data_IF_970934214691
#
_entry.id   IF_970934214691
#
_cell.length_a   1.000
_cell.length_b   1.000
_cell.length_c   1.000
_cell.angle_alpha   90.00
_cell.angle_beta   90.00
_cell.angle_gamma   90.00
#
_symmetry.space_group_name_H-M   'P 1'
#
loop_
_entity.id
_entity.type
_entity.pdbx_description
1 polymer ?
#
# COMPACT_ATOMS: atom_id res chain seq x y z
N UNK A 1 21.70 -21.02 26.41
CA UNK A 1 20.45 -20.31 26.75
C UNK A 1 19.83 -19.43 25.55
N UNK A 2 19.25 -19.09 24.61
CA UNK A 2 19.07 -17.99 24.28
C UNK A 2 17.43 -17.78 23.89
N UNK A 3 16.70 -17.38 25.29
CA UNK A 3 15.41 -16.86 25.07
C UNK A 3 15.22 -15.47 25.42
N UNK A 4 15.03 -14.60 24.38
CA UNK A 4 14.54 -12.83 24.69
C UNK A 4 14.69 -12.17 23.13
N UNK A 5 15.10 -12.87 22.42
CA UNK A 5 14.85 -12.19 20.79
C UNK A 5 13.44 -12.06 20.39
N UNK A 6 12.42 -13.28 20.50
CA UNK A 6 11.14 -13.28 20.27
C UNK A 6 10.21 -12.63 20.92
N UNK A 7 10.49 -12.05 22.58
CA UNK A 7 9.45 -10.97 23.13
C UNK A 7 9.14 -9.70 22.59
N UNK A 8 10.59 -9.16 22.05
CA UNK A 8 10.86 -7.75 21.89
C UNK A 8 10.16 -7.56 20.35
N UNK A 9 10.17 -8.19 19.69
CA UNK A 9 9.70 -8.19 18.32
C UNK A 9 7.89 -8.21 18.65
N UNK A 10 7.39 -8.80 19.09
CA UNK A 10 5.56 -8.57 19.61
C UNK A 10 5.26 -7.72 20.42
N UNK A 11 6.06 -6.83 21.35
CA UNK A 11 5.58 -6.21 21.58
C UNK A 11 5.70 -4.80 20.75
N UNK A 12 7.02 -4.30 20.06
CA UNK A 12 6.98 -3.55 19.23
C UNK A 12 6.06 -3.51 17.86
N UNK A 13 5.32 -4.72 17.51
CA UNK A 13 4.64 -4.79 16.52
C UNK A 13 3.18 -4.65 17.43
N UNK A 14 3.01 -4.82 18.47
CA UNK A 14 1.59 -4.44 19.07
C UNK A 14 1.35 -2.89 19.14
N UNK A 15 2.55 -2.34 19.88
CA UNK A 15 2.63 -1.22 19.91
C UNK A 15 2.25 -0.24 18.96
N UNK A 16 3.34 -0.76 17.91
CA UNK A 16 2.67 -0.20 16.14
C UNK A 16 1.43 0.41 16.11
N UNK A 17 0.52 -1.21 15.82
CA UNK A 17 -1.03 -1.04 15.44
C UNK A 17 -1.59 -0.68 16.34
N UNK A 18 -1.62 -0.54 17.60
CA UNK A 18 -2.55 0.49 18.19
C UNK A 18 -2.31 1.91 18.20
N UNK A 19 -0.70 2.22 18.45
CA UNK A 19 -0.64 3.66 17.89
C UNK A 19 -1.08 3.99 16.23
N UNK A 20 -1.47 3.24 15.22
CA UNK A 20 -1.74 3.62 14.05
C UNK A 20 -3.38 3.82 13.69
N UNK A 21 -3.93 3.01 15.15
CA UNK A 21 -4.96 2.69 14.91
C UNK A 21 -6.10 4.24 15.96
N UNK A 22 -5.13 4.17 17.19
CA UNK A 22 -5.21 5.58 18.00
C UNK A 22 -4.92 6.93 16.96
N UNK A 23 -3.91 6.86 16.00
CA UNK A 23 -3.65 7.71 14.91
C UNK A 23 -4.12 8.14 14.18
N UNK A 24 -5.10 6.86 13.23
CA UNK A 24 -5.90 7.26 12.76
C UNK A 24 -7.38 7.78 13.39
N UNK A 25 -7.65 7.23 14.53
CA UNK A 25 -9.14 7.88 14.77
C UNK A 25 -8.81 9.24 15.08
N UNK A 26 -7.38 9.33 15.90
CA UNK A 26 -7.22 11.36 15.97
C UNK A 26 -7.31 12.40 14.55
N UNK A 27 -6.65 11.30 13.61
CA UNK A 27 -6.79 12.21 12.79
C UNK A 27 -7.81 12.62 11.86
N UNK A 28 -8.74 11.29 11.68
CA UNK A 28 -10.10 11.32 11.26
C UNK A 28 -10.78 12.51 12.11
N UNK A 29 -11.10 12.20 13.38
CA UNK A 29 -12.11 13.07 14.14
C UNK A 29 -11.29 14.68 13.90
N UNK A 30 -10.03 15.17 13.91
CA UNK A 30 -9.80 16.22 14.14
C UNK A 30 -10.32 16.81 12.62
N UNK A 31 -10.17 16.21 11.51
CA UNK A 31 -10.81 16.55 10.02
C UNK A 31 -11.78 16.94 9.59
N UNK A 32 -12.98 15.66 10.61
CA UNK A 32 -14.12 15.79 10.73
C UNK A 32 -14.48 17.01 11.63
N UNK A 33 -14.15 17.46 12.22
CA UNK A 33 -14.48 18.66 13.18
C UNK A 33 -14.08 19.61 12.86
N UNK A 34 -12.81 19.92 11.97
CA UNK A 34 -12.44 20.79 11.20
C UNK A 34 -13.21 21.86 10.96
N UNK A 35 -13.91 22.81 11.10
CA UNK A 35 -14.26 23.77 10.59
C UNK A 35 -13.47 23.98 9.21
N UNK A 36 -13.79 23.35 7.99
CA UNK A 36 -12.76 24.23 7.11
C UNK A 36 -13.67 25.43 6.14
N UNK A 37 -13.43 27.01 6.42
CA UNK A 37 -13.90 27.89 5.79
C UNK A 37 -13.36 27.73 4.40
N UNK A 38 -13.00 27.28 4.17
CA UNK A 38 -12.00 26.78 2.68
C UNK A 38 -11.38 25.29 2.64
N UNK A 39 -12.52 24.74 1.80
CA UNK A 39 -12.21 23.62 1.63
C UNK A 39 -10.77 23.11 0.92
N UNK A 40 -9.87 21.91 1.09
CA UNK A 40 -8.99 22.16 -0.40
C UNK A 40 -9.56 21.53 -1.23
N UNK A 41 -8.83 21.93 -2.76
CA UNK A 41 -9.39 21.02 -3.49
C UNK A 41 -8.79 19.41 -3.75
N UNK A 42 -9.17 18.65 -3.47
CA UNK A 42 -8.50 17.37 -3.62
C UNK A 42 -8.56 16.64 -4.82
N UNK A 43 -7.97 16.27 -5.73
CA UNK A 43 -8.08 15.56 -6.99
C UNK A 43 -7.51 14.44 -7.20
N UNK A 44 -7.89 13.17 -7.06
CA UNK A 44 -7.35 11.60 -7.73
C UNK A 44 -6.69 11.46 -8.73
N UNK A 45 -5.29 11.56 -9.43
CA UNK A 45 -4.89 11.01 -10.71
C UNK A 45 -4.94 9.61 -10.32
N UNK A 46 -5.79 8.81 -11.32
CA UNK A 46 -5.51 7.43 -11.26
C UNK A 46 -4.92 7.03 -12.42
N UNK A 47 -4.64 5.81 -12.70
CA UNK A 47 -3.73 5.46 -13.73
C UNK A 47 -2.97 3.80 -13.78
N UNK A 48 -2.87 3.23 -14.53
CA UNK A 48 -2.09 1.82 -15.10
C UNK A 48 -0.69 2.20 -14.80
N UNK A 49 0.32 1.87 -14.10
CA UNK A 49 1.67 1.44 -14.09
C UNK A 49 2.19 1.92 -15.89
N UNK A 50 3.31 2.85 -15.81
CA UNK A 50 3.59 3.15 -16.66
C UNK A 50 2.96 4.32 -17.54
N UNK A 51 1.52 4.69 -17.23
CA UNK A 51 0.75 5.79 -17.95
C UNK A 51 1.34 6.90 -17.81
N UNK A 52 2.42 7.01 -17.18
CA UNK A 52 2.48 8.75 -17.25
C UNK A 52 2.46 9.51 -15.90
N UNK A 53 1.13 9.43 -15.01
CA UNK A 53 0.32 9.98 -14.08
C UNK A 53 1.45 11.05 -13.50
N UNK A 54 2.45 10.36 -13.14
CA UNK A 54 3.47 10.81 -11.90
C UNK A 54 4.01 11.79 -12.42
N UNK A 55 4.60 12.07 -13.73
CA UNK A 55 4.83 12.93 -14.60
C UNK A 55 3.89 14.27 -14.93
N UNK A 56 2.87 13.90 -15.13
CA UNK A 56 1.39 14.95 -15.48
C UNK A 56 1.33 15.60 -14.39
N UNK A 57 1.11 15.00 -13.11
CA UNK A 57 1.01 15.33 -11.62
C UNK A 57 1.93 16.78 -11.10
N UNK A 58 3.11 16.01 -11.53
CA UNK A 58 3.87 17.16 -11.33
C UNK A 58 3.97 18.19 -11.79
N UNK A 59 4.00 17.80 -13.37
CA UNK A 59 3.83 19.03 -14.10
C UNK A 59 2.82 19.97 -13.29
N UNK A 60 1.36 19.63 -13.06
CA UNK A 60 0.45 20.21 -12.93
C UNK A 60 0.29 20.93 -11.18
N UNK A 61 1.53 20.14 -10.85
CA UNK A 61 1.53 20.72 -9.15
C UNK A 61 3.01 21.96 -9.38
N UNK A 62 3.41 21.88 -10.35
CA UNK A 62 4.51 23.34 -10.59
C UNK A 62 3.70 24.43 -11.15
N UNK A 63 2.78 24.17 -12.28
CA UNK A 63 1.81 25.17 -12.66
C UNK A 63 1.02 25.54 -11.88
N UNK A 64 0.30 25.26 -10.59
CA UNK A 64 -1.11 25.17 -10.01
C UNK A 64 -0.53 25.74 -8.73
N UNK A 65 0.58 25.36 -7.97
CA UNK A 65 0.72 25.66 -6.59
C UNK A 65 0.50 24.66 -5.83
N UNK A 66 0.15 22.73 -6.44
CA UNK A 66 -0.35 21.94 -5.68
C UNK A 66 0.77 21.33 -4.81
N UNK A 67 0.23 20.39 -3.93
CA UNK A 67 1.02 19.26 -3.19
C UNK A 67 0.61 17.97 -3.58
N UNK A 68 1.44 16.74 -4.10
CA UNK A 68 1.18 15.80 -4.29
C UNK A 68 1.35 14.58 -3.10
N UNK A 69 0.18 13.86 -3.10
CA UNK A 69 0.29 12.53 -1.95
C UNK A 69 0.50 11.36 -2.71
N UNK A 70 1.57 10.67 -2.83
CA UNK A 70 1.71 9.67 -3.18
C UNK A 70 1.29 8.44 -2.60
N UNK A 71 0.25 7.91 -3.28
CA UNK A 71 -0.70 6.99 -3.36
C UNK A 71 0.12 5.45 -3.79
N UNK A 72 1.39 5.25 -4.06
CA UNK A 72 1.98 4.10 -3.72
C UNK A 72 2.45 2.94 -2.73
N UNK A 73 1.92 2.05 -3.16
CA UNK A 73 2.36 0.75 -1.93
C UNK A 73 4.17 0.42 -1.43
N UNK A 74 5.03 1.16 -2.72
CA UNK A 74 6.18 0.45 -2.92
C UNK A 74 7.10 2.14 -2.75
N UNK A 75 6.55 3.26 -2.44
CA UNK A 75 7.32 4.48 -2.60
C UNK A 75 6.86 4.73 -1.21
N UNK A 76 6.44 4.18 -0.44
CA UNK A 76 6.18 4.73 1.49
C UNK A 76 7.44 4.46 1.44
N UNK A 77 8.42 3.28 1.19
CA UNK A 77 9.12 2.35 2.10
C UNK A 77 10.78 3.27 1.53
N UNK A 78 11.74 3.84 2.70
CA UNK A 78 13.08 4.62 2.47
C UNK A 78 14.11 3.38 1.57
N UNK A 79 14.80 4.13 0.66
CA UNK A 79 15.55 3.06 0.23
C UNK A 79 14.93 2.59 -0.79
N UNK A 80 13.87 2.39 -1.74
CA UNK A 80 13.15 2.16 -2.82
C UNK A 80 13.07 3.44 -4.10
N UNK A 81 14.17 3.63 -4.20
CA UNK A 81 14.22 5.02 -5.16
C UNK A 81 13.88 4.67 -6.51
N UNK A 82 14.48 3.73 -7.08
CA UNK A 82 14.23 3.41 -8.74
C UNK A 82 13.20 2.50 -8.80
N UNK A 83 13.18 1.25 -7.78
CA UNK A 83 12.05 0.23 -8.02
C UNK A 83 11.01 0.43 -7.81
N UNK A 84 10.60 1.85 -6.77
CA UNK A 84 9.11 2.14 -7.33
C UNK A 84 9.23 4.02 -8.30
N UNK A 85 10.09 4.41 -8.72
CA UNK A 85 10.35 5.66 -9.87
C UNK A 85 9.85 6.96 -8.94
N UNK A 86 10.35 7.00 -7.45
CA UNK A 86 10.16 8.39 -6.57
C UNK A 86 11.00 9.19 -7.97
N UNK A 87 9.84 10.54 -7.45
CA UNK A 87 10.73 12.19 -7.98
C UNK A 87 11.93 11.71 -7.45
N UNK A 88 12.53 12.40 -8.00
CA UNK A 88 14.24 13.18 -8.36
C UNK A 88 14.26 13.48 -6.66
N UNK A 89 15.53 14.01 -6.16
CA UNK A 89 16.11 15.06 -5.35
C UNK A 89 15.35 16.41 -6.12
N UNK A 90 15.75 16.64 -7.24
CA UNK A 90 15.20 18.26 -7.91
C UNK A 90 13.61 18.11 -8.09
N UNK A 91 13.01 17.11 -8.34
CA UNK A 91 11.41 17.26 -8.02
C UNK A 91 11.10 17.59 -6.88
N UNK A 92 11.70 16.95 -5.72
CA UNK A 92 11.17 16.91 -4.77
C UNK A 92 11.18 18.50 -4.17
N UNK A 93 12.85 19.01 -4.54
CA UNK A 93 12.95 20.67 -4.02
C UNK A 93 11.68 21.63 -4.53
N UNK A 94 11.41 21.06 -5.68
CA UNK A 94 10.02 21.86 -6.75
C UNK A 94 8.82 21.35 -5.95
N UNK A 95 8.32 20.39 -6.09
CA UNK A 95 7.08 20.15 -5.26
C UNK A 95 7.26 19.49 -4.34
N UNK A 96 6.02 19.64 -3.19
CA UNK A 96 6.12 19.25 -1.76
C UNK A 96 5.36 18.05 -2.29
N UNK A 97 5.73 16.71 -2.07
CA UNK A 97 5.43 15.69 -1.82
C UNK A 97 5.17 14.73 -0.45
N UNK A 98 4.08 13.86 -0.67
CA UNK A 98 3.48 12.95 0.76
C UNK A 98 3.75 11.98 0.70
N UNK A 99 3.91 10.87 1.80
CA UNK A 99 3.34 9.46 1.68
C UNK A 99 4.76 9.30 1.02
N UNK A 100 5.99 9.15 0.69
CA UNK A 100 7.47 8.97 0.31
C UNK A 100 8.21 9.32 1.57
N UNK A 101 8.74 8.22 1.67
CA UNK A 101 10.08 7.17 2.52
C UNK A 101 9.75 7.38 4.06
N UNK A 102 8.25 6.78 3.95
CA UNK A 102 8.19 7.20 5.62
C UNK A 102 8.55 5.90 6.44
N UNK A 103 8.61 4.68 5.80
CA UNK A 103 8.91 3.06 6.29
C UNK A 103 9.81 2.95 5.96
N UNK A 104 10.43 2.33 6.98
CA UNK A 104 11.58 1.02 6.80
C UNK A 104 11.44 0.26 6.18
N UNK A 105 12.14 -0.65 5.71
CA UNK A 105 11.93 -1.99 4.71
C UNK A 105 11.03 -3.26 5.95
N UNK A 106 11.72 -3.44 6.78
CA UNK A 106 11.09 -3.83 7.48
C UNK A 106 9.46 -3.76 8.45
N UNK A 107 9.06 -2.56 8.19
CA UNK A 107 7.86 -2.36 8.02
C UNK A 107 6.87 -2.55 7.73
N UNK A 108 5.65 -2.43 7.83
CA UNK A 108 4.21 -3.34 7.14
C UNK A 108 3.25 -2.29 6.83
N UNK A 109 3.55 -1.96 5.28
CA UNK A 109 2.34 -0.48 4.90
C UNK A 109 0.81 -1.44 4.98
N UNK A 110 0.24 -0.57 5.02
CA UNK A 110 -1.16 -0.64 5.23
C UNK A 110 -2.20 0.23 4.34
N UNK A 111 -3.72 -0.07 4.29
CA UNK A 111 -4.47 0.96 4.02
C UNK A 111 -4.93 2.14 4.82
N UNK A 112 -5.19 1.21 6.03
CA UNK A 112 -4.87 2.46 6.61
C UNK A 112 -4.08 3.56 7.51
N UNK A 113 -2.95 3.14 7.30
CA UNK A 113 -1.49 4.11 7.45
C UNK A 113 -1.74 5.24 5.95
N UNK A 114 -2.42 4.61 4.81
CA UNK A 114 -2.24 5.80 4.09
C UNK A 114 -3.74 6.62 4.12
N UNK A 115 -4.64 6.02 4.46
CA UNK A 115 -5.89 6.87 5.08
C UNK A 115 -4.70 7.65 6.09
N UNK A 116 -4.41 7.45 7.45
CA UNK A 116 -4.41 8.31 8.13
C UNK A 116 -3.06 9.36 8.03
N UNK A 117 -2.34 8.87 6.74
CA UNK A 117 -1.40 10.09 6.16
C UNK A 117 -2.05 10.98 4.94
N UNK A 118 -3.18 10.73 4.54
CA UNK A 118 -3.87 11.69 3.91
C UNK A 118 -4.45 12.65 5.21
N UNK A 119 -5.00 12.39 6.07
CA UNK A 119 -5.97 12.72 7.24
C UNK A 119 -5.01 13.80 7.33
N UNK A 120 -3.71 13.51 8.03
CA UNK A 120 -3.25 14.35 8.29
C UNK A 120 -2.33 15.51 7.70
N UNK A 121 -1.65 15.05 6.62
CA UNK A 121 -1.65 15.91 5.09
C UNK A 121 -2.31 17.02 4.80
N UNK A 122 -4.31 16.33 4.97
CA UNK A 122 -4.96 17.48 3.93
C UNK A 122 -4.74 18.25 5.57
N UNK A 123 -4.80 17.85 7.03
CA UNK A 123 -5.11 18.63 8.07
C UNK A 123 -3.76 20.02 8.08
N UNK A 124 -2.22 19.33 7.50
CA UNK A 124 -1.40 20.66 7.40
C UNK A 124 -1.34 20.86 6.33
N UNK A 125 -2.26 21.18 5.46
CA UNK A 125 -1.95 21.63 4.27
C UNK A 125 -2.51 23.38 4.67
N UNK A 126 -1.74 24.20 4.08
CA UNK A 126 -1.86 25.75 4.03
C UNK A 126 -3.21 25.81 3.06
N UNK A 127 -4.17 26.94 3.54
CA UNK A 127 -5.48 27.16 2.95
C UNK A 127 -5.28 27.64 1.71
N UNK A 128 -5.96 27.41 0.84
CA UNK A 128 -6.01 27.25 -0.65
C UNK A 128 -4.95 26.59 -1.22
N UNK A 129 -4.07 25.52 -0.94
CA UNK A 129 -3.09 24.80 -1.73
C UNK A 129 -4.12 23.35 -2.31
N UNK A 130 -4.04 23.11 -3.41
CA UNK A 130 -4.73 21.85 -3.80
C UNK A 130 -3.77 20.93 -3.82
N UNK A 131 -4.67 19.97 -3.62
CA UNK A 131 -3.33 18.67 -2.98
C UNK A 131 -4.19 17.47 -4.36
N UNK A 132 -2.88 16.76 -5.19
CA UNK A 132 -2.90 15.84 -5.73
C UNK A 132 -2.71 14.21 -5.25
N UNK A 133 -3.90 13.64 -5.37
CA UNK A 133 -3.67 12.55 -4.75
C UNK A 133 -3.34 11.69 -6.15
N UNK A 134 -2.28 10.69 -6.28
CA UNK A 134 -1.44 10.06 -7.62
C UNK A 134 -0.65 8.68 -7.28
N UNK A 135 -1.82 7.76 -7.96
CA UNK A 135 -1.55 6.28 -7.71
C UNK A 135 -2.15 5.42 -8.51
N UNK A 136 -1.16 4.00 -8.19
CA UNK A 136 -1.84 3.28 -9.27
C UNK A 136 -3.02 2.21 -8.32
N UNK A 137 -3.44 2.50 -7.51
CA UNK A 137 -3.72 1.37 -6.65
C UNK A 137 -5.18 1.51 -6.37
N UNK A 138 -6.15 0.78 -7.16
CA UNK A 138 -7.39 1.69 -6.68
C UNK A 138 -8.00 0.79 -5.43
N UNK A 139 -7.52 -0.20 -5.26
CA UNK A 139 -7.30 -0.43 -3.84
C UNK A 139 -7.51 0.31 -2.33
N UNK A 140 -6.15 1.03 -2.60
CA UNK A 140 -5.96 2.35 -1.73
C UNK A 140 -7.35 3.18 -2.06
N UNK A 141 -7.30 3.84 -2.74
CA UNK A 141 -8.35 5.04 -3.37
C UNK A 141 -9.56 4.52 -2.77
N UNK A 142 -10.24 3.48 -3.22
CA UNK A 142 -11.28 2.74 -2.57
C UNK A 142 -11.54 2.77 -1.13
N UNK A 143 -10.35 2.21 -0.60
CA UNK A 143 -10.25 2.30 1.19
C UNK A 143 -10.50 3.61 1.45
N UNK A 144 -10.10 4.51 1.01
CA UNK A 144 -10.34 6.15 1.25
C UNK A 144 -11.75 6.72 1.01
N UNK A 145 -12.21 6.33 -0.17
CA UNK A 145 -13.40 6.78 -0.30
C UNK A 145 -14.61 6.08 0.07
N UNK A 146 -14.63 5.05 0.62
CA UNK A 146 -15.30 3.70 0.98
C UNK A 146 -15.34 3.94 2.82
N UNK A 147 -14.24 3.85 2.98
CA UNK A 147 -13.76 3.95 4.63
C UNK A 147 -13.23 2.76 4.41
N UNK A 148 -12.58 2.58 6.03
CA UNK A 148 -12.30 1.05 6.64
C UNK A 148 -12.87 1.46 7.65
N UNK A 149 -12.85 0.33 8.07
CA UNK A 149 -13.95 -0.43 9.71
C UNK A 149 -12.82 -0.43 10.40
N UNK A 150 -12.84 -0.26 11.54
CA UNK A 150 -11.47 0.03 12.28
C UNK A 150 -11.50 -1.43 13.06
N UNK A 151 -10.07 -1.56 13.06
CA UNK A 151 -10.18 -2.92 13.07
C UNK A 151 -9.09 -3.50 14.65
N UNK A 152 -9.24 -4.41 15.70
CA UNK A 152 -8.50 -4.69 16.57
C UNK A 152 -6.85 -5.03 16.18
N UNK A 153 -6.11 -5.16 16.88
CA UNK A 153 -4.40 -5.87 16.66
C UNK A 153 -5.09 -7.09 16.76
N UNK A 154 -4.66 -7.63 14.88
CA UNK A 154 -4.89 -9.20 14.94
C UNK A 154 -3.54 -10.12 14.85
N UNK A 155 -2.23 -9.77 14.88
CA UNK A 155 -1.08 -9.95 14.71
C UNK A 155 -0.42 -11.24 15.68
N UNK A 156 -1.04 -11.10 16.96
CA UNK A 156 -1.17 -12.18 17.95
C UNK A 156 -1.82 -13.28 17.67
N UNK A 157 -2.65 -13.71 16.89
CA UNK A 157 -3.55 -14.49 16.50
C UNK A 157 -2.61 -15.71 15.79
N UNK A 158 -1.42 -15.22 15.23
CA UNK A 158 -0.80 -16.41 13.98
C UNK A 158 -0.76 -17.74 14.54
N UNK A 159 -0.13 -17.72 15.86
CA UNK A 159 0.30 -19.31 16.30
C UNK A 159 -1.59 -20.16 16.74
N UNK A 160 -2.47 -19.21 16.87
CA UNK A 160 -3.55 -20.03 17.13
C UNK A 160 -4.40 -20.50 16.13
N UNK A 161 -3.85 -19.68 15.04
CA UNK A 161 -4.57 -19.80 13.37
C UNK A 161 -3.59 -21.15 12.89
N UNK A 162 -2.44 -21.79 12.97
CA UNK A 162 -1.82 -22.13 12.48
C UNK A 162 -2.54 -23.87 13.50
N UNK A 163 -2.62 -23.68 14.93
CA UNK A 163 -3.27 -25.01 15.76
C UNK A 163 -4.80 -25.34 15.40
N UNK A 164 -5.26 -24.31 14.64
CA UNK A 164 -6.58 -24.74 13.99
C UNK A 164 -5.85 -26.21 12.58
N UNK A 165 -4.84 -26.44 11.93
CA UNK A 165 -4.40 -27.45 11.14
C UNK A 165 -4.32 -26.45 9.54
N UNK A 166 -4.83 -27.17 9.11
CA UNK A 166 -4.61 -26.85 7.14
C UNK A 166 -5.58 -25.64 7.04
N UNK A 167 -5.60 -24.82 6.00
CA UNK A 167 -6.41 -24.27 5.05
C UNK A 167 -7.62 -24.30 5.02
N UNK A 168 -7.97 -25.96 4.49
CA UNK A 168 -9.46 -26.37 4.74
C UNK A 168 -10.03 -26.70 6.12
N UNK A 169 -9.09 -26.44 7.02
CA UNK A 169 -10.04 -26.93 8.64
C UNK A 169 -10.11 -25.30 9.41
N UNK A 170 -9.21 -24.41 8.63
CA UNK A 170 -9.60 -22.54 9.37
C UNK A 170 -10.70 -22.52 8.14
N UNK A 171 -11.23 -22.83 7.11
CA UNK A 171 -12.37 -22.39 6.61
C UNK A 171 -13.61 -23.26 7.12
N UNK A 172 -13.66 -24.35 7.15
CA UNK A 172 -14.73 -24.92 7.51
C UNK A 172 -14.49 -24.11 9.08
N UNK A 173 -13.29 -24.25 10.34
CA UNK A 173 -14.12 -23.36 11.46
C UNK A 173 -15.14 -22.15 10.59
N UNK A 174 -14.27 -21.60 9.93
CA UNK A 174 -15.23 -20.23 9.83
C UNK A 174 -15.95 -20.27 9.38
N UNK A 175 -16.72 -21.05 8.19
CA UNK A 175 -18.44 -21.92 8.50
C UNK A 175 -19.19 -22.13 9.25
N UNK A 176 -18.31 -22.46 10.28
CA UNK A 176 -18.97 -23.34 11.56
C UNK A 176 -19.40 -22.05 12.55
N UNK A 177 -18.83 -20.82 12.63
CA UNK A 177 -18.68 -19.66 13.19
C UNK A 177 -19.50 -18.58 12.48
N UNK A 178 -19.40 -18.74 11.21
CA UNK A 178 -19.89 -17.52 10.18
C UNK A 178 -20.09 -17.78 8.98
N UNK A 179 -21.38 -18.63 8.50
CA UNK A 179 -21.36 -19.50 7.30
C UNK A 179 -21.97 -18.16 6.22
N UNK A 180 -22.47 -17.48 6.70
CA UNK A 180 -23.24 -15.87 5.97
C UNK A 180 -21.79 -14.79 5.57
N UNK A 181 -20.44 -14.75 6.50
CA UNK A 181 -19.57 -14.24 6.03
C UNK A 181 -18.37 -15.33 5.00
N UNK A 182 -18.15 -16.33 5.57
CA UNK A 182 -17.81 -17.69 4.86
C UNK A 182 -17.82 -17.81 3.39
N UNK A 183 -19.24 -17.44 2.83
CA UNK A 183 -19.65 -17.80 1.44
C UNK A 183 -19.36 -16.49 0.64
N UNK A 184 -18.80 -15.34 1.30
CA UNK A 184 -18.57 -14.07 0.33
C UNK A 184 -16.88 -13.92 0.23
N UNK A 185 -16.09 -15.23 0.74
CA UNK A 185 -15.05 -15.64 0.94
C UNK A 185 -14.50 -16.82 0.16
N UNK A 186 -13.28 -16.76 -1.07
CA UNK A 186 -12.90 -18.12 -1.60
C UNK A 186 -12.40 -18.72 -0.65
N UNK A 187 -12.84 -20.17 -0.85
CA UNK A 187 -12.17 -21.32 0.44
C UNK A 187 -10.65 -21.40 0.27
N UNK A 188 -10.00 -20.84 -1.17
CA UNK A 188 -8.43 -20.86 -0.88
C UNK A 188 -7.99 -19.00 -1.06
N UNK A 189 -8.97 -18.20 -0.22
CA UNK A 189 -8.44 -17.19 0.04
C UNK A 189 -7.95 -17.21 1.70
N UNK A 190 -6.81 -17.74 1.64
CA UNK A 190 -5.84 -17.74 3.20
C UNK A 190 -6.18 -16.30 3.96
N UNK A 191 -5.30 -15.42 2.99
CA UNK A 191 -5.67 -13.88 3.81
C UNK A 191 -6.45 -13.38 4.44
N UNK A 192 -7.45 -13.65 3.87
CA UNK A 192 -9.06 -13.23 3.85
C UNK A 192 -9.65 -14.61 5.43
N UNK A 193 -9.55 -15.29 5.26
CA UNK A 193 -10.16 -16.65 6.22
C UNK A 193 -9.28 -16.37 7.68
N UNK A 194 -7.67 -16.06 7.41
CA UNK A 194 -7.25 -16.09 8.56
C UNK A 194 -7.07 -14.64 9.16
N UNK A 195 -7.15 -13.57 8.56
CA UNK A 195 -8.15 -12.36 9.36
C UNK A 195 -9.66 -12.02 9.71
N UNK A 196 -10.57 -13.15 9.41
CA UNK A 196 -11.42 -13.28 9.95
C UNK A 196 -11.46 -14.28 10.89
N UNK A 197 -11.14 -15.57 11.54
CA UNK A 197 -10.42 -15.74 12.27
C UNK A 197 -9.93 -15.07 13.41
N UNK A 198 -9.31 -14.77 12.83
CA UNK A 198 -7.95 -13.51 14.08
C UNK A 198 -9.02 -12.42 14.92
N UNK A 199 -10.39 -11.77 13.66
CA UNK A 199 -10.98 -10.97 14.10
C UNK A 199 -11.85 -11.54 15.13
N UNK A 200 -12.09 -12.85 14.63
CA UNK A 200 -13.58 -13.61 15.80
C UNK A 200 -12.76 -13.55 17.11
N UNK A 201 -11.29 -14.49 17.12
CA UNK A 201 -10.28 -14.44 18.05
C UNK A 201 -10.62 -13.74 19.39
N UNK A 202 -9.75 -12.29 18.36
CA UNK A 202 -10.09 -11.21 19.38
C UNK A 202 -11.28 -10.27 19.89
N UNK A 203 -12.24 -10.58 19.10
CA UNK A 203 -13.31 -9.86 19.83
C UNK A 203 -14.62 -10.73 20.17
N UNK A 204 -14.60 -11.96 20.10
CA UNK A 204 -15.30 -13.20 20.23
C UNK A 204 -16.68 -12.72 19.41
N UNK A 205 -16.62 -12.02 18.33
CA UNK A 205 -17.93 -11.22 17.86
C UNK A 205 -17.67 -12.20 16.22
N UNK A 206 -19.03 -12.95 15.90
CA UNK A 206 -18.59 -13.46 14.01
C UNK A 206 -18.31 -11.65 13.32
N UNK A 207 -17.32 -12.45 12.85
CA UNK A 207 -17.17 -11.38 11.51
C UNK A 207 -18.39 -10.44 10.67
N UNK A 208 -19.34 -10.77 10.31
CA UNK A 208 -20.77 -10.71 9.68
C UNK A 208 -21.07 -9.57 11.22
N UNK A 209 -21.11 -9.71 12.36
CA UNK A 209 -21.88 -9.19 13.43
C UNK A 209 -20.88 -7.88 13.56
N UNK A 210 -19.57 -8.62 13.88
CA UNK A 210 -18.28 -7.01 13.55
C UNK A 210 -18.58 -6.19 13.21
N UNK A 211 -18.75 -6.44 11.72
CA UNK A 211 -18.61 -5.47 10.38
C UNK A 211 -19.95 -4.45 10.53
N UNK A 212 -21.15 -5.17 10.65
CA UNK A 212 -22.36 -4.92 10.75
C UNK A 212 -22.17 -3.37 12.43
N UNK A 213 -21.70 -3.83 12.89
CA UNK A 213 -21.61 -2.42 14.35
C UNK A 213 -20.80 -1.52 14.46
N UNK A 214 -19.57 -2.33 13.51
CA UNK A 214 -18.03 -1.79 12.97
C UNK A 214 -17.93 -1.10 11.47
N UNK A 215 -19.15 0.11 11.42
CA UNK A 215 -19.13 0.36 9.96
C UNK A 215 -17.86 1.14 9.56
N UNK A 216 -17.43 1.10 8.45
CA UNK A 216 -16.44 2.22 7.57
C UNK A 216 -16.70 3.56 7.83
N UNK A 217 -15.93 4.39 7.85
CA UNK A 217 -16.07 5.86 8.25
C UNK A 217 -14.93 6.41 6.90
N UNK A 218 -15.67 6.71 5.75
CA UNK A 218 -14.94 7.45 4.74
C UNK A 218 -14.62 8.42 4.71
N UNK A 219 -13.43 8.89 3.69
CA UNK A 219 -12.78 10.21 4.17
C UNK A 219 -13.86 11.46 3.92
N UNK A 220 -14.06 12.61 5.02
CA UNK A 220 -14.82 13.82 5.08
C UNK A 220 -14.93 14.44 4.00
N UNK A 221 -14.21 14.38 2.83
CA UNK A 221 -14.28 15.81 2.27
C UNK A 221 -14.65 15.47 0.73
N UNK A 222 -14.85 16.20 -0.06
CA UNK A 222 -15.09 15.90 -1.42
C UNK A 222 -13.64 15.68 -2.43
N UNK A 223 -14.03 14.74 -2.90
CA UNK A 223 -12.88 14.33 -3.82
C UNK A 223 -12.89 13.82 -5.26
N UNK A 224 -12.42 14.56 -6.22
CA UNK A 224 -12.66 14.55 -7.36
C UNK A 224 -11.44 13.74 -8.39
N UNK A 225 -12.21 12.41 -9.11
CA UNK A 225 -11.46 11.69 -9.32
C UNK A 225 -11.30 11.63 -10.75
N UNK A 226 -9.82 11.73 -11.33
CA UNK A 226 -10.03 11.44 -12.94
C UNK A 226 -8.67 10.28 -13.24
N UNK A 227 -9.27 9.46 -14.07
CA UNK A 227 -8.53 8.11 -14.77
C UNK A 227 -7.84 8.81 -15.66
N UNK A 228 -6.42 8.32 -15.61
CA UNK A 228 -5.26 8.31 -17.09
C UNK A 228 -5.68 7.26 -18.03
N UNK A 229 -6.47 7.24 -18.68
CA UNK A 229 -6.25 6.19 -19.99
C UNK A 229 -5.09 6.33 -21.02
N UNK A 230 -4.80 5.18 -21.61
CA UNK A 230 -3.26 5.46 -22.26
C UNK A 230 -3.41 3.95 -23.26
N UNK A 231 -3.72 4.15 -25.44
CA UNK A 231 -3.67 2.78 -25.60
C UNK A 231 -2.87 1.71 -25.05
N UNK A 232 -3.26 0.81 -25.43
CA UNK A 232 -2.64 -0.67 -25.10
C UNK A 232 -1.49 -0.63 -25.58
N UNK A 233 -0.95 -0.18 -26.45
CA UNK A 233 0.23 -0.72 -27.59
C UNK A 233 1.57 0.69 -26.76
N UNK A 234 0.96 1.92 -26.16
CA UNK A 234 1.86 2.98 -26.39
C UNK A 234 1.86 2.69 -24.85
N UNK A 235 1.48 2.11 -23.99
CA UNK A 235 1.43 1.43 -22.26
C UNK A 235 2.36 0.78 -22.42
N UNK A 236 2.61 -0.33 -23.29
CA UNK A 236 3.49 -1.45 -23.17
C UNK A 236 4.75 -0.79 -23.61
N UNK A 237 5.12 0.06 -24.55
CA UNK A 237 5.97 0.60 -24.65
C UNK A 237 6.63 0.96 -24.16
N UNK A 238 6.03 2.07 -23.35
CA UNK A 238 6.42 2.98 -22.37
C UNK A 238 7.05 1.92 -20.56
N UNK A 239 6.05 0.97 -21.03
CA UNK A 239 6.33 -0.40 -19.76
C UNK A 239 8.22 -0.58 -20.42
N UNK A 240 8.19 -1.20 -21.33
CA UNK A 240 9.33 -1.72 -21.60
C UNK A 240 10.45 -0.47 -21.76
N UNK A 241 10.31 0.72 -22.04
CA UNK A 241 11.42 1.45 -21.82
C UNK A 241 12.08 2.17 -20.79
N UNK A 242 10.72 2.11 -19.31
CA UNK A 242 10.82 2.11 -17.78
C UNK A 242 11.49 1.15 -17.24
N UNK A 243 10.97 -0.47 -17.86
CA UNK A 243 12.38 -1.61 -17.35
C UNK A 243 13.70 -1.36 -17.90
N UNK A 244 13.70 -0.87 -19.21
CA UNK A 244 15.22 -0.93 -19.50
C UNK A 244 15.82 -0.08 -18.76
N UNK A 245 14.86 1.55 -18.61
CA UNK A 245 15.61 2.66 -17.65
C UNK A 245 16.13 2.37 -16.08
N UNK A 246 14.94 1.85 -15.41
CA UNK A 246 15.28 1.12 -14.05
C UNK A 246 16.49 0.29 -14.13
N UNK A 247 16.78 -0.80 -14.70
CA UNK A 247 18.88 -0.86 -15.15
C UNK A 247 19.54 -0.56 -15.39
N UNK A 248 19.42 0.33 -16.00
CA UNK A 248 20.38 1.24 -16.18
C UNK A 248 20.58 2.20 -15.09
N UNK A 249 19.72 2.42 -14.56
CA UNK A 249 19.57 3.20 -13.11
C UNK A 249 20.25 2.63 -11.98
N UNK A 250 20.68 1.39 -12.07
CA UNK A 250 21.26 0.19 -11.01
C UNK A 250 20.01 -0.51 -10.18
N UNK A 251 18.65 -0.26 -10.38
CA UNK A 251 18.05 -1.22 -9.55
C UNK A 251 18.56 -2.44 -9.10
N UNK A 252 18.97 -3.33 -9.73
CA UNK A 252 19.44 -4.55 -8.93
C UNK A 252 20.63 -4.06 -7.80
N UNK A 253 21.32 -3.07 -8.10
CA UNK A 253 22.25 -2.76 -6.99
C UNK A 253 21.59 -1.96 -5.59
N UNK A 254 20.44 -1.24 -5.95
CA UNK A 254 19.21 -0.81 -4.61
C UNK A 254 18.61 -2.21 -3.85
N UNK A 255 18.16 -3.06 -4.42
CA UNK A 255 17.71 -4.27 -4.38
C UNK A 255 18.93 -4.84 -3.36
N UNK A 256 19.92 -5.43 -4.03
CA UNK A 256 21.07 -5.63 -3.51
C UNK A 256 21.76 -4.96 -1.57
N UNK A 257 21.68 -3.41 -1.95
CA UNK A 257 22.11 -2.95 -0.87
C UNK A 257 20.71 -2.89 0.27
N UNK A 258 19.59 -3.05 0.02
CA UNK A 258 18.60 -3.39 0.86
C UNK A 258 18.35 -4.92 1.47
N UNK A 259 18.64 -5.95 0.39
CA UNK A 259 18.88 -7.08 0.91
C UNK A 259 19.75 -7.42 2.10
N UNK A 260 21.41 -6.99 1.63
CA UNK A 260 22.18 -7.28 2.72
C UNK A 260 21.58 -6.06 4.10
N UNK A 261 21.47 -4.90 4.01
CA UNK A 261 21.06 -4.62 5.30
C UNK A 261 19.94 -4.92 5.97
N UNK A 262 18.90 -5.48 5.43
CA UNK A 262 17.49 -5.94 5.82
C UNK A 262 16.97 -7.44 5.92
N UNK A 263 18.05 -8.15 5.00
CA UNK A 263 17.52 -9.54 4.57
C UNK A 263 16.27 -9.74 3.22
N UNK A 264 16.17 -11.19 3.36
CA UNK A 264 14.86 -11.29 1.87
C UNK A 264 14.05 -11.49 2.33
N UNK A 265 13.47 -11.52 3.64
CA UNK A 265 12.34 -11.48 4.52
C UNK A 265 11.05 -10.47 4.68
N UNK A 266 11.34 -9.04 4.40
CA UNK A 266 11.01 -8.09 4.21
C UNK A 266 9.36 -7.81 3.06
N UNK A 267 8.60 -7.00 3.04
CA UNK A 267 7.48 -7.05 2.68
C UNK A 267 7.61 -6.70 1.61
N UNK A 268 8.16 -5.03 1.10
CA UNK A 268 8.49 -4.93 0.14
C UNK A 268 9.15 -5.73 -0.92
N UNK A 269 10.11 -6.87 -0.82
CA UNK A 269 10.48 -7.10 -1.50
C UNK A 269 9.84 -8.41 -2.49
N UNK A 270 8.20 -8.47 -2.41
CA UNK A 270 7.38 -8.80 -2.74
C UNK A 270 6.60 -8.25 -3.91
N UNK A 271 6.74 -6.72 -3.94
CA UNK A 271 6.14 -5.85 -5.32
C UNK A 271 7.08 -6.44 -6.44
N UNK A 272 6.89 -5.91 -7.17
CA UNK A 272 6.93 -5.85 -8.77
C UNK A 272 8.15 -4.93 -8.71
N UNK A 273 9.16 -5.44 -9.07
CA UNK A 273 10.44 -4.72 -9.50
C UNK A 273 11.59 -5.63 -8.50
N UNK A 274 11.45 -5.28 -7.27
CA UNK A 274 12.16 -5.74 -6.36
C UNK A 274 12.10 -7.77 -6.28
N UNK A 275 10.81 -8.13 -6.26
CA UNK A 275 10.79 -9.61 -6.24
C UNK A 275 11.86 -10.04 -7.79
N UNK A 276 11.63 -9.73 -8.76
CA UNK A 276 12.43 -10.01 -10.06
C UNK A 276 13.71 -9.87 -9.77
N UNK A 277 14.44 -8.25 -9.39
CA UNK A 277 15.82 -8.50 -8.91
C UNK A 277 16.30 -9.43 -7.92
N UNK A 278 15.42 -9.49 -6.73
CA UNK A 278 16.14 -10.83 -5.76
C UNK A 278 16.10 -11.81 -6.56
N UNK A 279 15.17 -12.71 -7.22
CA UNK A 279 15.26 -13.13 -8.53
C UNK A 279 16.40 -13.60 -8.98
N UNK A 280 16.90 -12.25 -9.58
CA UNK A 280 17.90 -12.43 -10.19
C UNK A 280 19.51 -12.39 -9.41
N UNK A 281 19.33 -11.82 -8.37
CA UNK A 281 20.52 -11.94 -7.14
C UNK A 281 20.59 -12.93 -6.57
N UNK A 282 19.46 -14.04 -6.42
CA UNK A 282 19.39 -15.59 -6.36
C UNK A 282 20.11 -16.39 -7.61
N UNK A 283 20.16 -15.89 -8.50
CA UNK A 283 20.70 -16.61 -9.94
C UNK A 283 19.80 -17.95 -10.63
N UNK A 284 18.18 -16.84 -10.26
CA UNK A 284 17.01 -18.04 -10.95
C UNK A 284 17.11 -17.19 -12.50
N UNK A 285 17.80 -15.96 -12.64
CA UNK A 285 17.34 -15.81 -13.70
C UNK A 285 18.93 -14.94 -14.15
N UNK A 286 19.39 -15.46 -15.17
CA UNK A 286 20.75 -16.18 -15.73
C UNK A 286 21.07 -14.58 -16.35
N UNK A 287 20.74 -13.43 -16.82
CA UNK A 287 20.76 -12.62 -17.38
C UNK A 287 19.99 -11.00 -17.23
N UNK A 288 20.83 -10.15 -17.59
CA UNK A 288 19.95 -9.03 -17.34
C UNK A 288 19.18 -8.34 -18.34
N UNK A 289 18.66 -9.51 -19.33
CA UNK A 289 18.01 -9.28 -20.80
C UNK A 289 16.78 -10.11 -20.10
N UNK A 290 16.99 -11.23 -19.59
CA UNK A 290 16.17 -11.74 -18.85
C UNK A 290 15.03 -11.15 -17.77
N UNK A 291 15.72 -10.48 -16.66
CA UNK A 291 15.45 -9.62 -15.77
C UNK A 291 14.48 -8.84 -16.39
N UNK A 292 14.94 -7.57 -16.96
CA UNK A 292 14.11 -6.88 -18.46
C UNK A 292 12.56 -7.28 -18.78
N UNK A 293 13.32 -8.31 -19.32
CA UNK A 293 11.40 -9.05 -19.70
C UNK A 293 10.48 -9.44 -18.54
N UNK A 294 11.09 -10.30 -17.12
CA UNK A 294 10.44 -10.60 -16.02
C UNK A 294 10.04 -8.99 -15.56
N UNK A 295 10.48 -8.21 -15.60
CA UNK A 295 9.87 -6.75 -15.50
C UNK A 295 8.93 -6.28 -16.53
N UNK A 296 8.94 -6.23 -17.26
CA UNK A 296 7.86 -5.75 -18.32
C UNK A 296 6.99 -6.79 -18.31
N UNK A 297 6.79 -7.75 -18.09
CA UNK A 297 6.04 -8.88 -18.23
C UNK A 297 5.14 -8.73 -16.94
N UNK A 298 6.12 -9.13 -16.07
CA UNK A 298 5.23 -8.64 -14.38
C UNK A 298 4.47 -7.08 -14.62
N UNK A 299 4.73 -6.14 -14.69
CA UNK A 299 4.50 -5.04 -15.11
C UNK A 299 3.35 -4.36 -16.09
N UNK A 300 3.32 -4.86 -17.00
CA UNK A 300 1.83 -5.60 -17.90
C UNK A 300 0.61 -6.38 -17.13
N UNK A 301 0.68 -7.30 -16.54
CA UNK A 301 -0.26 -7.50 -15.68
C UNK A 301 -0.69 -6.49 -14.89
N UNK A 302 0.16 -6.19 -14.03
CA UNK A 302 -0.23 -4.95 -12.97
C UNK A 302 -0.73 -4.12 -13.84
N UNK A 303 -0.59 -3.28 -15.11
CA UNK A 303 -1.56 -2.26 -15.73
C UNK A 303 -2.36 -2.74 -15.68
N UNK A 304 -2.81 -4.50 -16.68
CA UNK A 304 -3.72 -4.86 -17.38
C UNK A 304 -5.01 -4.55 -15.68
N UNK A 305 -4.39 -5.45 -14.57
CA UNK A 305 -4.93 -5.15 -13.25
C UNK A 305 -5.82 -3.82 -12.65
N UNK A 306 -5.10 -3.04 -12.96
CA UNK A 306 -5.12 -1.40 -12.47
C UNK A 306 -6.26 -0.72 -13.66
N UNK A 307 -6.34 -1.38 -14.81
CA UNK A 307 -7.56 -0.98 -15.65
C UNK A 307 -8.56 -1.52 -15.78
N UNK A 308 -9.26 -2.59 -14.84
CA UNK A 308 -10.38 -2.57 -14.19
C UNK A 308 -10.67 -2.78 -13.42
#
# INVERSE_FOLDING_TARGET
MPQNTHDSITKDSMQNTEFLHSRFSKALQALTNKALDSKPKIIAILGSSGSGKTALAHEIALQKGCEIFSLDSLGIYKGFDIASAKPTPLEKTQVRYHALDILSPSEKSNAMLFFTLLCECVLHLKPDTPLLIVGGSSFFLKSIIEGLSPMPDLQCYEKWIESLGSLQECYAFLCSIDMDYAQKIAPQDTYRIHKALSLYKATQLKPSEYFATHKPTPFPLPLEIFALDKPRDELRADILKRSQKMIEQGIVEEIKEIVESYGEGIPPLNAIGPKECLAFLQGKLTSLESLKQELFFHTCQLAKRQAT
#
